data_IF_684290457669
#
_entry.id   IF_684290457669
#
_cell.length_a   1.000
_cell.length_b   1.000
_cell.length_c   1.000
_cell.angle_alpha   90.00
_cell.angle_beta   90.00
_cell.angle_gamma   90.00
#
_symmetry.space_group_name_H-M   'P 1'
#
loop_
_entity.id
_entity.type
_entity.pdbx_description
1 polymer ?
#
# COMPACT_ATOMS: atom_id res chain seq x y z
N UNK A 1 8.19 -0.87 -21.12
CA UNK A 1 8.70 -0.28 -20.13
C UNK A 1 9.93 -1.30 -19.46
N UNK A 2 10.77 -0.45 -19.31
CA UNK A 2 11.89 -1.99 -18.90
C UNK A 2 12.10 -1.78 -17.54
N UNK A 3 12.66 -2.74 -16.78
CA UNK A 3 12.69 -3.30 -15.10
C UNK A 3 13.37 -1.62 -14.65
N UNK A 4 14.69 -1.32 -14.97
CA UNK A 4 15.32 0.06 -14.33
C UNK A 4 14.93 1.24 -14.70
N UNK A 5 13.88 1.40 -15.61
CA UNK A 5 12.38 2.73 -15.99
C UNK A 5 12.08 2.60 -14.99
N UNK A 6 11.16 1.94 -14.52
CA UNK A 6 10.31 1.49 -13.41
C UNK A 6 10.61 1.92 -12.36
N UNK A 7 12.31 1.49 -11.66
CA UNK A 7 12.89 1.58 -10.83
C UNK A 7 12.95 2.95 -10.55
N UNK A 8 13.68 3.79 -11.62
CA UNK A 8 13.70 5.63 -11.43
C UNK A 8 12.36 6.09 -11.38
N UNK A 9 11.40 5.46 -11.89
CA UNK A 9 9.86 5.87 -11.32
C UNK A 9 9.59 6.22 -9.88
N UNK A 10 10.16 4.39 -9.50
CA UNK A 10 9.48 4.68 -8.17
C UNK A 10 10.28 5.52 -7.08
N UNK A 11 11.44 5.52 -7.43
CA UNK A 11 12.11 6.79 -6.95
C UNK A 11 12.16 7.78 -6.59
N UNK A 12 11.42 8.33 -8.08
CA UNK A 12 10.84 9.70 -7.93
C UNK A 12 9.62 9.52 -7.36
N UNK A 13 9.26 9.02 -7.40
CA UNK A 13 7.72 8.80 -6.63
C UNK A 13 7.77 8.61 -5.15
N UNK A 14 9.23 7.94 -4.68
CA UNK A 14 9.16 8.40 -3.08
C UNK A 14 9.62 9.82 -2.83
N UNK A 15 10.55 10.54 -3.63
CA UNK A 15 10.89 11.64 -3.70
C UNK A 15 9.94 12.71 -3.20
N UNK A 16 8.76 12.60 -4.37
CA UNK A 16 7.88 13.16 -4.46
C UNK A 16 6.89 13.58 -3.38
N UNK A 17 6.65 12.42 -2.61
CA UNK A 17 5.92 11.98 -1.81
C UNK A 17 7.00 12.24 -0.06
N UNK A 18 7.89 12.17 -0.22
CA UNK A 18 9.07 12.15 1.28
C UNK A 18 9.76 13.44 1.21
N UNK A 19 9.16 14.40 2.00
CA UNK A 19 9.79 15.54 2.31
C UNK A 19 11.51 15.40 3.07
N UNK A 20 11.53 14.24 3.70
CA UNK A 20 12.98 13.79 4.16
C UNK A 20 13.57 13.78 3.45
N UNK A 21 12.96 13.24 2.11
CA UNK A 21 14.61 12.34 0.72
C UNK A 21 15.16 13.54 -0.10
N UNK A 22 16.25 13.52 0.51
CA UNK A 22 17.45 14.46 0.06
C UNK A 22 18.36 13.92 -1.62
N UNK A 23 18.41 12.46 -1.76
CA UNK A 23 19.35 12.52 -2.87
C UNK A 23 18.79 10.98 -3.46
N UNK A 24 18.83 10.46 -4.85
CA UNK A 24 18.48 9.40 -5.36
C UNK A 24 18.81 8.41 -5.02
N UNK A 25 20.33 8.41 -4.80
CA UNK A 25 21.32 7.61 -4.08
C UNK A 25 20.75 7.08 -2.65
N UNK A 26 20.54 8.22 -1.44
CA UNK A 26 19.76 7.63 -0.41
C UNK A 26 18.48 7.35 -0.60
N UNK A 27 17.29 7.55 -1.41
CA UNK A 27 16.36 6.55 -1.50
C UNK A 27 15.98 5.50 -2.47
N UNK A 28 17.42 5.32 -2.87
CA UNK A 28 17.43 4.15 -3.88
C UNK A 28 18.18 3.11 -2.77
N UNK A 29 18.77 3.32 -2.08
CA UNK A 29 19.89 2.58 -0.71
C UNK A 29 18.88 2.52 0.34
N UNK A 30 18.28 3.71 1.20
CA UNK A 30 17.76 3.55 2.34
C UNK A 30 16.53 3.34 2.56
N UNK A 31 15.90 3.22 1.28
CA UNK A 31 13.68 3.06 0.83
C UNK A 31 13.60 1.41 1.44
N UNK A 32 13.69 0.88 2.48
CA UNK A 32 13.07 -0.73 2.57
C UNK A 32 11.80 -0.71 1.98
N UNK A 33 10.61 0.00 1.69
CA UNK A 33 9.52 0.25 0.76
C UNK A 33 10.14 0.03 -0.78
N UNK A 34 10.86 1.05 -1.20
CA UNK A 34 11.75 0.30 -2.66
C UNK A 34 11.74 -0.88 -2.82
N UNK A 35 12.76 -1.38 -2.07
CA UNK A 35 13.40 -2.81 -2.14
C UNK A 35 12.33 -4.01 -2.14
N UNK A 36 11.25 -3.94 -0.85
CA UNK A 36 9.82 -4.43 -1.13
C UNK A 36 9.31 -4.82 -2.17
N UNK A 37 9.08 -3.62 -3.04
CA UNK A 37 8.53 -3.39 -4.37
C UNK A 37 9.54 -4.33 -5.29
N UNK A 38 10.42 -3.52 -5.34
CA UNK A 38 11.36 -4.23 -6.52
C UNK A 38 11.44 -6.30 -6.39
N UNK A 39 11.86 -6.59 -5.21
CA UNK A 39 11.90 -8.16 -4.79
C UNK A 39 10.69 -8.13 -5.38
N UNK A 40 9.56 -7.91 -5.03
CA UNK A 40 8.23 -8.41 -4.87
C UNK A 40 8.12 -8.65 -6.65
N UNK A 41 8.31 -7.99 -7.42
CA UNK A 41 8.28 -7.96 -9.31
C UNK A 41 8.65 -8.84 -10.01
N UNK A 42 9.67 -9.48 -9.14
CA UNK A 42 10.93 -10.71 -9.77
C UNK A 42 9.91 -11.93 -8.99
N UNK A 43 9.39 -11.43 -7.65
CA UNK A 43 8.54 -12.80 -7.19
C UNK A 43 7.21 -12.76 -7.51
N UNK A 44 6.67 -11.92 -8.07
CA UNK A 44 5.60 -11.60 -9.26
C UNK A 44 5.91 -12.83 -10.61
N UNK A 45 6.84 -12.24 -11.06
CA UNK A 45 6.73 -13.10 -12.44
C UNK A 45 7.17 -14.30 -12.18
N UNK A 46 7.86 -14.91 -10.91
CA UNK A 46 8.05 -16.51 -10.73
C UNK A 46 6.67 -16.79 -10.60
N UNK A 47 5.88 -16.34 -10.00
CA UNK A 47 4.41 -16.55 -9.61
C UNK A 47 3.44 -17.02 -10.66
N UNK A 48 3.41 -16.65 -11.58
CA UNK A 48 3.17 -17.20 -13.20
C UNK A 48 3.11 -17.79 -13.68
N UNK A 49 4.35 -18.94 -13.00
CA UNK A 49 4.69 -19.69 -13.45
C UNK A 49 4.72 -21.30 -12.76
N UNK A 50 3.55 -22.14 -12.76
CA UNK A 50 3.28 -23.18 -11.67
C UNK A 50 4.16 -23.65 -10.64
N UNK A 51 5.61 -23.79 -11.84
CA UNK A 51 6.78 -24.62 -10.73
C UNK A 51 7.59 -23.84 -10.33
N UNK A 52 6.94 -22.50 -10.66
CA UNK A 52 8.16 -21.50 -9.96
C UNK A 52 7.47 -20.87 -8.68
N UNK A 53 6.15 -21.18 -8.05
CA UNK A 53 5.62 -20.47 -6.91
C UNK A 53 6.39 -20.91 -5.62
N UNK A 54 6.42 -22.20 -5.20
CA UNK A 54 7.37 -22.19 -4.33
C UNK A 54 8.09 -21.64 -4.30
N UNK A 55 9.07 -21.65 -5.04
CA UNK A 55 10.12 -19.76 -4.63
C UNK A 55 10.03 -19.08 -4.94
N UNK A 56 9.05 -18.42 -5.55
CA UNK A 56 8.68 -17.35 -5.83
C UNK A 56 8.18 -17.19 -4.31
N UNK A 57 7.23 -18.13 -3.48
CA UNK A 57 6.90 -17.88 -1.92
C UNK A 57 8.13 -17.61 -1.21
N UNK A 58 9.24 -18.12 -1.33
CA UNK A 58 10.61 -18.32 -0.54
C UNK A 58 11.29 -16.75 -0.67
N UNK A 59 10.93 -16.71 -1.86
CA UNK A 59 11.84 -15.29 -2.06
C UNK A 59 10.99 -14.18 -1.41
N UNK A 60 9.33 -14.48 -1.54
CA UNK A 60 8.76 -13.62 -0.59
C UNK A 60 9.03 -13.07 0.87
N UNK A 61 9.49 -14.54 1.64
CA UNK A 61 9.49 -14.28 2.80
C UNK A 61 10.85 -14.14 3.37
N UNK A 62 12.02 -14.08 2.40
CA UNK A 62 13.26 -13.64 2.32
C UNK A 62 13.39 -11.94 2.36
N UNK A 63 12.48 -11.43 1.47
CA UNK A 63 11.77 -10.01 1.20
C UNK A 63 11.61 -9.72 2.53
N UNK A 64 10.20 -10.01 3.14
CA UNK A 64 9.51 -9.90 4.39
C UNK A 64 11.08 -9.60 5.27
N UNK A 65 11.81 -10.88 5.43
CA UNK A 65 12.61 -10.84 6.65
C UNK A 65 13.96 -9.41 6.51
N UNK A 66 14.18 -9.04 5.13
CA UNK A 66 14.95 -7.55 4.90
C UNK A 66 14.59 -7.03 5.31
N UNK A 67 13.25 -6.76 4.71
CA UNK A 67 12.28 -5.40 4.88
C UNK A 67 11.26 -4.80 5.87
N UNK A 68 10.83 -5.80 6.59
CA UNK A 68 9.80 -5.71 7.21
C UNK A 68 8.42 -5.89 6.90
N UNK A 69 8.22 -5.90 5.09
CA UNK A 69 6.98 -5.87 4.83
C UNK A 69 6.94 -7.36 3.64
N UNK A 70 5.48 -7.63 4.63
CA UNK A 70 5.20 -8.73 3.39
C UNK A 70 4.11 -8.72 2.12
N UNK A 71 4.85 -9.21 1.17
CA UNK A 71 3.74 -8.93 -0.55
C UNK A 71 3.86 -10.42 -0.59
N UNK A 72 2.70 -10.82 -0.91
CA UNK A 72 2.25 -11.98 -1.51
C UNK A 72 2.27 -12.37 -3.03
N UNK A 73 3.31 -12.82 -3.80
CA UNK A 73 3.73 -13.08 -5.20
C UNK A 73 2.49 -13.07 -6.06
N UNK A 74 1.42 -13.24 -5.57
CA UNK A 74 0.49 -13.26 -6.25
C UNK A 74 -0.42 -11.95 -6.18
N UNK A 75 -0.40 -10.92 -5.30
CA UNK A 75 -0.91 -9.40 -5.37
C UNK A 75 -0.17 -8.41 -6.53
N UNK A 76 -1.27 -7.99 -7.33
CA UNK A 76 -1.12 -7.08 -8.84
C UNK A 76 -0.56 -6.05 -7.72
N UNK A 77 0.43 -5.21 -8.53
CA UNK A 77 0.77 -3.74 -8.28
C UNK A 77 1.04 -2.91 -9.49
N UNK A 78 0.17 -1.97 -9.52
CA UNK A 78 0.79 -0.57 -10.62
C UNK A 78 1.86 -0.49 -10.01
N UNK A 79 2.00 0.94 -10.92
CA UNK A 79 2.94 1.75 -11.40
C UNK A 79 3.09 3.59 -9.71
N UNK A 80 4.28 3.64 -9.53
CA UNK A 80 4.23 4.80 -8.96
C UNK A 80 3.77 3.95 -7.17
N UNK A 81 3.91 2.62 -6.98
CA UNK A 81 3.44 2.43 -5.67
C UNK A 81 4.75 2.73 -4.66
N UNK A 82 4.08 3.37 -3.62
CA UNK A 82 4.90 3.67 -2.52
C UNK A 82 5.00 3.27 -1.18
N UNK A 83 5.53 2.76 -0.65
CA UNK A 83 5.34 2.42 1.12
C UNK A 83 6.07 3.15 1.98
N UNK A 84 5.93 3.69 2.58
CA UNK A 84 6.90 5.04 3.93
C UNK A 84 6.81 4.21 4.54
N UNK A 85 7.96 4.10 5.48
CA UNK A 85 8.67 3.54 6.75
C UNK A 85 8.59 1.55 6.41
N UNK A 86 7.38 1.15 6.09
CA UNK A 86 7.26 0.07 5.79
C UNK A 86 6.95 -1.13 6.77
N UNK A 87 7.71 -1.41 8.24
CA UNK A 87 7.66 -2.20 8.55
C UNK A 87 6.38 -2.52 9.04
N UNK A 88 6.08 -3.83 9.16
CA UNK A 88 4.04 -4.48 9.20
C UNK A 88 4.02 -4.13 8.31
N UNK A 89 3.53 -3.82 7.31
CA UNK A 89 2.60 -3.76 6.35
C UNK A 89 2.56 -5.33 5.93
N UNK A 90 1.07 -5.68 5.24
CA UNK A 90 1.01 -6.88 4.89
C UNK A 90 0.15 -7.42 3.53
N UNK A 91 0.84 -7.38 2.46
CA UNK A 91 -0.01 -7.30 1.35
C UNK A 91 -0.38 -8.74 0.80
N UNK A 92 -1.86 -9.40 0.96
CA UNK A 92 -2.48 -10.47 1.02
C UNK A 92 -2.33 -10.76 -0.75
N UNK A 93 -2.84 -12.11 -1.42
CA UNK A 93 -2.72 -12.85 -2.00
C UNK A 93 -3.38 -12.32 -3.58
N UNK A 94 -4.63 -12.17 -3.29
CA UNK A 94 -5.61 -11.86 -4.38
C UNK A 94 -5.79 -10.42 -4.66
N UNK A 95 -4.61 -9.49 -3.88
CA UNK A 95 -4.24 -7.83 -3.61
C UNK A 95 -4.28 -7.38 -5.18
N UNK A 96 -5.12 -6.35 -5.42
CA UNK A 96 -5.47 -5.41 -6.51
C UNK A 96 -4.70 -4.02 -6.30
N UNK A 97 -3.69 -3.34 -6.57
CA UNK A 97 -2.98 -2.08 -6.20
C UNK A 97 -3.14 -1.36 -7.10
N UNK A 98 -3.83 -0.16 -7.91
CA UNK A 98 -3.74 0.84 -8.86
C UNK A 98 -2.11 1.82 -8.89
N UNK A 99 -2.28 2.92 -9.64
CA UNK A 99 -1.43 3.67 -9.88
C UNK A 99 -1.39 4.61 -8.65
N UNK A 100 -0.05 5.11 -8.53
CA UNK A 100 0.11 6.41 -7.62
C UNK A 100 -0.38 5.94 -6.12
N UNK A 101 -0.57 4.69 -5.47
CA UNK A 101 -1.03 4.44 -4.25
C UNK A 101 0.22 4.56 -3.23
N UNK A 102 -0.34 4.39 -2.32
CA UNK A 102 0.64 5.31 -0.93
C UNK A 102 0.09 4.23 0.06
N UNK A 103 1.29 3.73 1.13
CA UNK A 103 0.79 3.03 2.13
C UNK A 103 1.31 3.45 3.04
N UNK A 104 1.22 3.73 4.72
CA UNK A 104 2.17 4.03 5.33
C UNK A 104 2.07 2.56 5.90
N UNK A 105 2.99 2.49 7.47
CA UNK A 105 3.92 1.65 7.85
C UNK A 105 2.42 0.46 8.88
N UNK A 106 2.58 -0.51 9.23
CA UNK A 106 1.25 -1.44 9.55
C UNK A 106 0.11 -1.78 9.02
N UNK A 107 0.15 -1.37 7.86
CA UNK A 107 -1.03 -1.37 6.91
C UNK A 107 -1.35 -3.08 6.67
N UNK A 108 -2.08 -3.44 6.90
CA UNK A 108 -3.19 -4.76 6.26
C UNK A 108 -4.05 -4.76 5.03
N UNK A 109 -3.53 -5.42 4.11
CA UNK A 109 -4.58 -5.94 2.92
C UNK A 109 -5.21 -6.82 2.79
N UNK A 110 -5.98 -7.20 3.91
CA UNK A 110 -6.30 -8.92 4.46
C UNK A 110 -7.51 -9.28 3.51
N UNK A 111 -7.43 -10.57 3.70
CA UNK A 111 -8.73 -11.41 3.70
C UNK A 111 -9.56 -11.76 4.58
N UNK A 112 -11.24 -12.21 4.32
CA UNK A 112 -11.97 -12.18 4.96
C UNK A 112 -12.78 -14.15 4.99
N UNK A 113 -12.38 -14.38 3.94
CA UNK A 113 -12.66 -16.44 3.14
C UNK A 113 -11.37 -16.70 3.20
N UNK A 114 -11.78 -17.93 3.57
CA UNK A 114 -10.66 -18.76 3.47
C UNK A 114 -10.80 -19.84 2.17
N UNK A 115 -11.76 -19.49 1.71
CA UNK A 115 -11.95 -20.13 -0.12
C UNK A 115 -10.87 -19.33 -0.75
N UNK A 116 -10.64 -20.14 -1.63
CA UNK A 116 -9.66 -19.57 -2.93
C UNK A 116 -10.29 -19.10 -4.31
N UNK A 117 -10.50 -17.47 -3.65
CA UNK A 117 -11.48 -16.58 -4.55
C UNK A 117 -10.66 -15.22 -4.33
N UNK A 118 -11.34 -14.36 -5.12
CA UNK A 118 -10.83 -12.92 -4.71
C UNK A 118 -11.61 -12.62 -3.36
N UNK A 119 -10.36 -12.06 -2.54
CA UNK A 119 -10.99 -12.19 -0.98
C UNK A 119 -9.89 -11.15 -0.28
N UNK A 120 -9.17 -10.42 -1.02
CA UNK A 120 -8.33 -9.25 -0.48
C UNK A 120 -8.71 -8.24 -1.54
N UNK A 121 -8.51 -6.90 -0.93
CA UNK A 121 -9.07 -5.31 -1.57
C UNK A 121 -8.17 -5.45 -2.19
N UNK A 122 -9.05 -4.45 -3.28
CA UNK A 122 -8.97 -3.40 -4.52
C UNK A 122 -8.69 -2.31 -4.47
N UNK A 123 -7.36 -1.47 -4.36
CA UNK A 123 -7.02 -0.11 -4.09
C UNK A 123 -6.94 0.26 -5.71
N UNK A 124 -8.15 1.49 -5.93
CA UNK A 124 -7.78 2.17 -7.22
C UNK A 124 -6.64 3.27 -7.43
N UNK A 125 -6.67 3.72 -8.29
CA UNK A 125 -5.36 4.32 -8.59
C UNK A 125 -5.23 5.81 -7.25
N UNK A 126 -4.42 6.34 -7.01
CA UNK A 126 -3.83 7.54 -6.13
C UNK A 126 -4.86 7.20 -4.57
N UNK A 127 -5.14 6.25 -4.16
CA UNK A 127 -5.37 5.81 -2.56
C UNK A 127 -4.44 5.72 -2.01
N UNK A 128 -4.46 6.38 -0.69
CA UNK A 128 -3.74 6.65 0.47
C UNK A 128 -4.27 6.12 1.44
N UNK A 129 -3.55 4.95 2.25
CA UNK A 129 -3.86 4.24 3.29
C UNK A 129 -2.99 4.64 4.08
N UNK A 130 -3.36 5.33 5.61
CA UNK A 130 -2.53 5.54 6.81
C UNK A 130 -2.17 4.73 7.68
N UNK A 131 -1.04 4.77 8.72
CA UNK A 131 -0.38 3.87 9.70
C UNK A 131 -1.29 3.21 10.09
N UNK A 132 -1.05 1.91 10.40
CA UNK A 132 -1.45 1.20 11.04
C UNK A 132 -3.14 0.57 10.39
N UNK A 133 -3.56 1.41 9.18
CA UNK A 133 -4.84 0.78 9.09
C UNK A 133 -4.74 -0.47 8.33
N UNK A 134 -6.32 -1.04 8.09
CA UNK A 134 -6.43 -2.64 8.05
C UNK A 134 -7.80 -2.54 6.70
N UNK A 135 -7.25 -2.69 6.14
CA UNK A 135 -8.42 -3.03 4.72
C UNK A 135 -8.65 -4.70 4.37
N UNK A 136 -9.76 -4.82 4.78
CA UNK A 136 -10.41 -6.75 4.91
C UNK A 136 -10.99 -6.39 4.44
N UNK A 137 -11.24 -7.67 3.81
CA UNK A 137 -12.04 -8.99 2.55
C UNK A 137 -11.90 -7.58 0.98
N UNK A 138 -12.65 -8.82 -0.13
CA UNK A 138 -13.03 -8.45 -1.57
C UNK A 138 -13.54 -6.92 -1.79
N UNK A 139 -13.25 -5.68 -0.70
CA UNK A 139 -13.77 -4.48 -0.64
C UNK A 139 -12.73 -3.24 -1.81
N UNK A 140 -13.51 -3.26 -2.74
CA UNK A 140 -13.16 -1.62 -3.74
C UNK A 140 -12.83 -0.21 -3.16
N UNK A 141 -11.93 0.15 -2.81
CA UNK A 141 -11.32 1.44 -2.32
C UNK A 141 -11.40 2.27 -3.65
N UNK A 142 -12.38 2.95 -3.53
CA UNK A 142 -12.30 4.02 -4.87
C UNK A 142 -11.68 4.83 -5.04
N UNK A 143 -11.08 5.31 -6.34
CA UNK A 143 -9.63 6.30 -6.72
C UNK A 143 -9.68 7.61 -5.82
N UNK A 144 -8.73 8.58 -5.48
CA UNK A 144 -8.39 9.30 -4.67
C UNK A 144 -8.84 8.83 -2.95
N UNK A 145 -9.20 8.08 -1.92
CA UNK A 145 -9.62 7.84 -1.28
C UNK A 145 -8.44 7.83 -0.38
N UNK A 146 -8.85 8.34 0.80
CA UNK A 146 -8.12 8.37 2.25
C UNK A 146 -8.52 7.64 2.98
N UNK A 147 -7.92 6.41 3.28
CA UNK A 147 -8.19 5.57 4.98
C UNK A 147 -6.97 6.23 5.92
N UNK A 148 -8.01 6.72 7.08
CA UNK A 148 -6.97 7.17 7.95
C UNK A 148 -6.68 6.34 8.74
N UNK A 149 -5.30 6.81 9.83
CA UNK A 149 -4.41 5.96 10.24
C UNK A 149 -5.66 5.00 11.30
N UNK A 150 -5.27 3.95 11.64
CA UNK A 150 -5.83 2.62 12.41
C UNK A 150 -7.00 2.47 12.08
N UNK A 151 -7.90 3.31 10.67
CA UNK A 151 -8.90 2.70 10.50
C UNK A 151 -9.56 1.24 10.10
N UNK A 152 -10.35 0.20 10.63
CA UNK A 152 -11.02 -0.74 9.61
C UNK A 152 -11.86 -0.70 9.08
N UNK A 153 -11.37 -1.01 7.65
CA UNK A 153 -12.16 -0.69 6.54
C UNK A 153 -12.64 -1.88 5.99
N UNK A 154 -14.07 -2.21 6.04
CA UNK A 154 -14.96 -3.57 5.41
C UNK A 154 -15.45 -3.53 4.80
N UNK A 155 -16.45 -2.45 3.80
CA UNK A 155 -16.76 -1.97 2.86
C UNK A 155 -16.51 -0.62 1.61
N UNK A 156 -17.11 -0.82 0.65
CA UNK A 156 -16.10 -0.47 -0.19
C UNK A 156 -16.86 1.19 -0.23
N UNK A 157 -15.82 2.15 -0.64
CA UNK A 157 -15.63 3.08 -0.80
C UNK A 157 -15.98 4.10 -2.49
N UNK A 158 -17.11 4.94 -2.52
CA UNK A 158 -16.62 5.84 -3.62
C UNK A 158 -15.20 6.68 -3.88
N UNK A 159 -15.16 7.12 -4.76
CA UNK A 159 -13.99 7.74 -5.63
C UNK A 159 -14.23 8.97 -4.69
N UNK A 160 -13.09 9.60 -3.96
CA UNK A 160 -12.55 10.95 -3.39
C UNK A 160 -13.39 10.89 -1.96
N UNK A 161 -13.23 9.74 -1.58
CA UNK A 161 -13.69 9.54 0.07
C UNK A 161 -12.67 9.53 1.07
N UNK A 162 -13.27 9.60 2.04
CA UNK A 162 -12.56 9.56 3.45
C UNK A 162 -13.03 8.47 4.43
N UNK A 163 -12.22 7.89 4.81
CA UNK A 163 -12.55 6.30 5.91
C UNK A 163 -12.36 6.27 6.98
N UNK A 164 -12.55 6.76 8.07
CA UNK A 164 -12.07 6.69 9.32
C UNK A 164 -12.15 5.75 10.04
N UNK A 165 -11.65 5.70 11.45
CA UNK A 165 -12.58 4.83 12.34
C UNK A 165 -12.87 3.14 12.45
N UNK A 166 -13.22 2.62 13.50
CA UNK A 166 -13.26 1.49 14.06
C UNK A 166 -14.48 1.20 13.75
N UNK A 167 -15.88 0.77 13.49
CA UNK A 167 -15.48 0.30 11.83
C UNK A 167 -15.51 1.88 11.01
N UNK A 168 -14.87 1.64 10.03
CA UNK A 168 -14.37 2.92 9.59
C UNK A 168 -16.15 3.96 8.76
N UNK A 169 -15.67 5.20 9.40
CA UNK A 169 -17.18 5.85 8.59
C UNK A 169 -16.41 6.39 7.52
N UNK A 170 -17.37 6.34 6.39
CA UNK A 170 -17.30 6.91 4.98
C UNK A 170 -17.58 7.83 4.73
N UNK A 171 -17.13 9.22 4.22
CA UNK A 171 -17.44 10.50 3.67
C UNK A 171 -17.02 10.96 2.50
N UNK A 172 -17.89 11.64 2.00
CA UNK A 172 -16.97 12.06 0.43
C UNK A 172 -16.55 13.37 1.24
N UNK A 173 -15.11 13.80 0.16
CA UNK A 173 -14.55 14.65 0.46
C UNK A 173 -15.52 16.24 -0.13
N UNK A 174 -15.57 17.36 1.01
CA UNK A 174 -16.42 18.88 0.84
C UNK A 174 -16.21 19.32 0.16
N UNK A 175 -14.52 19.50 -0.46
CA UNK A 175 -14.01 20.56 -0.78
C UNK A 175 -12.18 20.21 -1.67
N UNK A 176 -12.10 20.79 -2.42
CA UNK A 176 -10.46 20.69 -3.18
C UNK A 176 -9.41 20.63 -2.10
N UNK A 177 -9.94 21.29 -1.24
CA UNK A 177 -8.87 21.73 0.13
C UNK A 177 -8.97 20.32 0.90
N UNK A 178 -9.56 19.66 1.38
CA UNK A 178 -9.82 18.28 1.86
C UNK A 178 -8.81 17.33 0.76
N UNK A 179 -8.79 17.92 -0.49
CA UNK A 179 -8.25 16.83 -1.47
C UNK A 179 -6.64 17.05 -1.67
N UNK A 180 -5.99 17.81 -0.40
CA UNK A 180 -4.85 17.58 0.03
C UNK A 180 -4.38 15.44 0.52
N UNK A 181 -3.46 15.22 0.38
CA UNK A 181 -3.12 13.79 1.00
C UNK A 181 -3.13 14.35 2.82
N UNK A 182 -4.20 13.99 3.27
CA UNK A 182 -4.10 13.88 4.70
C UNK A 182 -2.85 13.92 5.52
N UNK A 183 -1.69 14.65 5.09
CA UNK A 183 -0.57 14.46 5.51
C UNK A 183 -0.17 15.46 6.38
N UNK A 184 -1.04 16.45 6.84
CA UNK A 184 -0.76 17.46 7.89
C UNK A 184 -1.17 17.12 9.24
N UNK A 185 -0.53 16.95 10.29
CA UNK A 185 -0.70 16.01 11.52
C UNK A 185 -0.80 17.09 12.49
N UNK A 186 -1.02 18.50 11.82
CA UNK A 186 -2.18 19.34 12.51
C UNK A 186 -4.07 19.28 12.60
N UNK A 187 -4.03 18.85 11.43
CA UNK A 187 -5.56 18.28 10.97
C UNK A 187 -6.46 16.98 11.47
N UNK A 188 -5.26 16.01 11.72
CA UNK A 188 -5.59 14.55 12.06
C UNK A 188 -5.24 14.71 13.52
N UNK A 189 -5.64 15.66 14.03
CA UNK A 189 -6.19 15.92 16.12
C UNK A 189 -7.93 15.25 16.38
N UNK A 190 -7.58 13.70 16.00
CA UNK A 190 -8.06 12.85 16.66
C UNK A 190 -7.48 13.18 18.30
N UNK A 191 -8.41 13.29 19.61
CA UNK A 191 -7.49 13.69 20.58
C UNK A 191 -7.13 12.04 21.38
N UNK A 192 -7.24 10.87 20.73
CA UNK A 192 -7.09 9.56 20.98
C UNK A 192 -5.82 8.96 20.53
N UNK A 193 -5.13 9.74 19.79
CA UNK A 193 -4.02 9.66 19.12
C UNK A 193 -2.42 10.29 20.04
N UNK A 194 -2.93 11.30 21.20
CA UNK A 194 -1.82 11.44 22.22
C UNK A 194 -2.07 10.70 23.65
N UNK A 195 -2.54 9.59 23.83
CA UNK A 195 -2.24 8.38 24.89
C UNK A 195 -1.63 7.72 24.19
#
# INVERSE_FOLDING_TARGET
MGFFSRMREDIQAAKDRDPAARSTFEVAVGYTGLHAIWMHRVAHKMWQKEQLKTPARLLSQFNRALTGIEIHPGATIGRRFFIDHGMGVVIGETTEIGDDVMLYHGVTLGGQSLEKVKRHPTLEDEVVVGAGAKVLGPVVVGKRTAVGANAVLVKDTPEDAIATGIPAQIRTRRSAEEAKPAVDPAEYVDPAMWI
#
